data_IF_059354236126
#
_entry.id   IF_059354236126
#
_cell.length_a   1.000
_cell.length_b   1.000
_cell.length_c   1.000
_cell.angle_alpha   90.00
_cell.angle_beta   90.00
_cell.angle_gamma   90.00
#
_symmetry.space_group_name_H-M   'P 1'
#
loop_
_entity.id
_entity.type
_entity.pdbx_description
1 polymer ?
#
# COMPACT_ATOMS: atom_id res chain seq x y z
N UNK A 1 19.22 -5.86 -15.19
CA UNK A 1 19.28 -6.05 -13.29
C UNK A 1 20.44 -5.29 -12.75
N UNK A 2 21.61 -5.02 -13.52
CA UNK A 2 22.53 -3.36 -12.96
C UNK A 2 21.63 -2.34 -12.59
N UNK A 3 20.11 -2.07 -13.71
CA UNK A 3 19.44 -1.08 -13.38
C UNK A 3 18.84 -1.27 -12.01
N UNK A 4 18.09 -2.21 -11.87
CA UNK A 4 17.45 -2.08 -10.89
C UNK A 4 18.17 -2.36 -9.43
N UNK A 5 19.35 -2.59 -9.67
CA UNK A 5 20.33 -2.38 -8.49
C UNK A 5 20.81 -0.70 -8.39
N UNK A 6 20.37 -0.35 -9.69
CA UNK A 6 20.29 1.52 -9.59
C UNK A 6 19.37 2.10 -9.04
N UNK A 7 17.80 1.39 -9.37
CA UNK A 7 16.73 1.94 -8.06
C UNK A 7 16.89 2.31 -7.07
N UNK A 8 17.89 1.37 -6.37
CA UNK A 8 18.40 1.62 -4.90
C UNK A 8 18.84 2.50 -4.89
N UNK A 9 20.04 2.97 -5.89
CA UNK A 9 21.35 3.86 -6.04
C UNK A 9 20.10 5.59 -5.88
N UNK A 10 19.19 5.14 -6.34
CA UNK A 10 18.23 6.69 -6.20
C UNK A 10 17.23 6.71 -4.68
N UNK A 11 17.14 6.00 -3.99
CA UNK A 11 16.66 5.67 -2.79
C UNK A 11 17.53 5.54 -1.75
N UNK A 12 19.06 4.98 -1.98
CA UNK A 12 19.73 5.54 -1.25
C UNK A 12 20.35 7.32 -1.08
N UNK A 13 20.71 7.57 -2.42
CA UNK A 13 20.58 8.87 -2.37
C UNK A 13 19.84 10.22 -2.16
N UNK A 14 18.43 9.37 -2.13
CA UNK A 14 17.45 10.25 -1.52
C UNK A 14 17.32 9.80 0.36
N UNK A 15 18.06 9.09 0.78
CA UNK A 15 18.01 8.77 2.15
C UNK A 15 19.29 9.18 2.81
N UNK A 16 20.34 9.07 2.34
CA UNK A 16 21.19 9.26 3.44
C UNK A 16 22.57 10.92 3.73
N UNK A 17 22.60 11.08 4.86
CA UNK A 17 23.13 12.12 5.20
C UNK A 17 25.02 12.51 4.99
N UNK A 18 25.25 11.34 4.45
CA UNK A 18 26.69 11.78 3.33
C UNK A 18 26.74 11.47 2.21
N UNK A 19 25.45 11.72 1.65
CA UNK A 19 25.15 11.88 0.02
C UNK A 19 24.78 13.38 -0.02
N UNK A 20 24.74 14.66 1.27
CA UNK A 20 24.87 15.66 1.08
C UNK A 20 23.57 16.19 0.69
N UNK A 21 21.96 15.84 1.37
CA UNK A 21 20.47 16.15 1.18
C UNK A 21 20.02 16.58 2.57
N UNK A 22 20.88 16.97 3.04
CA UNK A 22 20.50 18.49 4.18
C UNK A 22 20.81 19.52 4.15
N UNK A 23 20.12 19.99 3.51
CA UNK A 23 20.00 21.81 3.68
C UNK A 23 21.18 21.72 1.82
N UNK A 24 21.55 22.95 1.79
CA UNK A 24 22.70 23.14 0.58
C UNK A 24 23.97 23.16 1.78
N UNK A 25 24.46 21.95 1.62
CA UNK A 25 26.06 21.66 2.40
C UNK A 25 26.79 21.94 0.99
N UNK A 26 27.66 22.74 1.44
CA UNK A 26 28.85 23.42 0.81
C UNK A 26 29.54 21.67 0.14
N UNK A 27 29.08 21.81 -1.17
CA UNK A 27 29.88 20.63 -2.10
C UNK A 27 28.95 19.53 -2.37
N UNK A 28 27.63 19.49 -1.89
CA UNK A 28 26.37 18.79 -2.54
C UNK A 28 25.75 18.89 -3.59
N UNK A 29 25.04 17.85 -4.52
CA UNK A 29 24.37 18.48 -5.73
C UNK A 29 23.18 18.90 -5.78
N UNK A 30 22.75 19.98 -6.11
CA UNK A 30 21.73 21.12 -6.15
C UNK A 30 20.06 19.79 -5.64
N UNK A 31 19.22 20.68 -5.25
CA UNK A 31 17.91 19.63 -5.35
C UNK A 31 17.50 19.66 -6.37
N UNK A 32 17.48 20.31 -7.45
CA UNK A 32 17.28 19.90 -8.75
C UNK A 32 17.92 19.01 -9.14
N UNK A 33 19.42 18.74 -9.31
CA UNK A 33 19.53 17.59 -9.37
C UNK A 33 19.65 16.31 -9.15
N UNK A 34 19.06 16.22 -7.62
CA UNK A 34 18.89 14.91 -7.25
C UNK A 34 17.41 14.90 -8.07
N UNK A 35 16.38 15.83 -8.18
CA UNK A 35 15.00 15.39 -8.69
C UNK A 35 15.56 15.25 -9.91
N UNK A 36 16.06 15.32 -10.76
CA UNK A 36 16.30 15.14 -12.40
C UNK A 36 16.89 13.67 -11.94
N UNK A 37 17.53 13.36 -11.08
CA UNK A 37 18.22 11.88 -11.20
C UNK A 37 17.42 10.47 -10.69
N UNK A 38 16.33 11.62 -9.24
CA UNK A 38 15.10 10.14 -9.29
C UNK A 38 14.60 10.20 -10.70
N UNK A 39 13.68 11.24 -11.15
CA UNK A 39 13.23 11.17 -12.42
C UNK A 39 13.81 10.56 -13.43
N UNK A 40 15.16 10.35 -13.69
CA UNK A 40 15.42 9.58 -14.89
C UNK A 40 15.50 8.55 -14.81
N UNK A 41 15.75 8.04 -13.14
CA UNK A 41 15.79 6.71 -13.14
C UNK A 41 14.53 5.68 -13.00
N UNK A 42 13.38 6.72 -12.44
CA UNK A 42 12.44 6.20 -12.39
C UNK A 42 11.65 5.90 -14.10
N UNK A 43 11.93 6.96 -14.52
CA UNK A 43 11.94 6.76 -16.31
C UNK A 43 12.29 5.62 -17.01
N UNK A 44 11.61 4.79 -17.09
CA UNK A 44 11.61 3.39 -17.87
C UNK A 44 11.98 2.69 -17.57
N UNK A 45 12.05 2.49 -16.24
CA UNK A 45 12.60 1.55 -15.33
C UNK A 45 13.05 0.21 -15.60
N UNK A 46 12.44 -0.22 -17.08
CA UNK A 46 12.61 -1.61 -17.59
C UNK A 46 13.75 -1.13 -18.50
N UNK A 47 14.03 -0.15 -18.83
CA UNK A 47 14.91 0.20 -20.46
C UNK A 47 16.74 0.60 -19.65
N UNK A 48 17.81 0.11 -20.35
CA UNK A 48 19.04 0.73 -20.29
C UNK A 48 18.73 2.17 -19.62
N UNK A 49 19.80 2.26 -18.91
CA UNK A 49 20.58 3.73 -18.24
C UNK A 49 20.53 4.78 -19.61
N UNK A 50 19.81 5.83 -19.64
CA UNK A 50 20.01 6.84 -20.96
C UNK A 50 20.33 8.09 -20.57
N UNK A 51 20.33 8.35 -19.01
CA UNK A 51 21.60 9.54 -18.72
C UNK A 51 22.53 8.89 -18.85
N UNK A 52 23.48 9.84 -18.76
CA UNK A 52 25.30 9.45 -19.03
C UNK A 52 25.88 9.60 -17.80
N UNK A 53 25.33 10.58 -16.45
CA UNK A 53 25.71 10.75 -15.10
C UNK A 53 25.49 9.56 -14.45
N UNK A 54 24.14 9.06 -14.54
CA UNK A 54 23.61 7.86 -13.98
C UNK A 54 24.29 6.66 -14.88
N UNK A 55 24.81 6.88 -15.17
CA UNK A 55 25.28 5.27 -16.37
C UNK A 55 26.87 5.60 -15.73
N UNK A 56 27.11 6.62 -15.32
CA UNK A 56 28.52 6.77 -14.89
C UNK A 56 28.72 6.19 -13.36
N UNK A 57 27.51 6.97 -12.53
CA UNK A 57 27.38 6.48 -10.97
C UNK A 57 27.16 5.10 -11.00
N UNK A 58 26.40 3.99 -11.78
CA UNK A 58 25.73 2.71 -12.20
C UNK A 58 27.27 1.67 -12.07
N UNK A 59 28.50 2.40 -12.92
CA UNK A 59 29.67 1.28 -12.57
C UNK A 59 30.74 1.65 -11.41
N UNK A 60 30.52 2.33 -10.40
CA UNK A 60 30.93 2.29 -8.93
C UNK A 60 30.26 2.17 -8.30
N UNK A 61 29.09 2.13 -7.96
CA UNK A 61 28.32 1.85 -6.82
C UNK A 61 28.37 0.37 -6.68
N UNK A 62 28.97 0.22 -4.57
CA UNK A 62 28.92 -0.80 -4.38
C UNK A 62 27.69 -1.12 -3.39
N UNK A 63 27.00 -2.13 -3.68
CA UNK A 63 25.47 -2.16 -2.38
C UNK A 63 25.53 -2.49 -1.02
N UNK A 64 26.78 -3.31 -1.11
CA UNK A 64 27.11 -3.56 0.24
C UNK A 64 27.99 -2.51 1.24
N UNK A 65 28.06 -1.59 0.10
CA UNK A 65 29.19 -0.16 1.07
C UNK A 65 28.14 1.07 2.02
N UNK A 66 26.44 0.31 1.98
CA UNK A 66 25.81 0.95 2.85
C UNK A 66 25.85 0.85 4.27
N UNK A 67 25.25 2.03 4.77
CA UNK A 67 25.15 1.52 6.27
C UNK A 67 23.61 1.18 6.84
N UNK A 68 23.57 -0.01 6.38
CA UNK A 68 22.00 -0.50 6.59
C UNK A 68 22.10 -1.12 8.01
N UNK A 69 20.49 -0.65 8.78
CA UNK A 69 20.58 -0.50 10.09
C UNK A 69 20.19 -2.10 10.68
N UNK A 70 20.07 -3.35 9.48
CA UNK A 70 19.96 -4.77 10.08
C UNK A 70 21.52 -5.29 9.34
N UNK A 71 22.78 -4.69 9.52
CA UNK A 71 23.74 -4.91 8.92
C UNK A 71 23.58 -5.46 7.35
N UNK A 72 22.84 -5.06 7.08
CA UNK A 72 22.51 -5.34 5.12
C UNK A 72 22.37 -6.78 4.94
N UNK A 73 21.54 -7.18 5.61
CA UNK A 73 21.01 -8.79 4.94
C UNK A 73 20.39 -8.95 3.87
N UNK A 74 19.45 -8.07 3.87
CA UNK A 74 18.66 -8.09 2.50
C UNK A 74 19.64 -7.34 1.37
N UNK A 75 20.85 -6.85 1.13
CA UNK A 75 21.93 -6.61 0.73
C UNK A 75 22.65 -7.79 -0.08
N UNK A 76 23.44 -7.85 1.08
CA UNK A 76 24.38 -9.21 1.09
C UNK A 76 23.79 -10.51 0.41
N UNK A 77 22.46 -10.69 1.05
CA UNK A 77 21.75 -12.03 -0.04
C UNK A 77 21.58 -11.81 -1.25
N UNK A 78 21.13 -10.37 -2.03
CA UNK A 78 20.74 -10.41 -3.07
C UNK A 78 22.19 -10.20 -4.34
N UNK A 79 23.10 -9.34 -3.25
CA UNK A 79 24.54 -9.59 -4.05
C UNK A 79 24.85 -11.04 -3.93
N UNK A 80 24.51 -11.83 -3.17
CA UNK A 80 25.11 -13.14 -3.46
C UNK A 80 24.39 -13.83 -4.38
N UNK A 81 22.77 -13.66 -4.53
CA UNK A 81 21.95 -14.81 -5.43
C UNK A 81 23.07 -14.19 -6.93
N UNK A 82 23.14 -12.86 -6.74
CA UNK A 82 24.00 -11.83 -8.22
C UNK A 82 25.53 -12.48 -8.67
N UNK A 83 25.88 -12.66 -7.95
CA UNK A 83 27.31 -12.96 -8.20
C UNK A 83 27.29 -14.44 -8.20
N UNK A 84 26.12 -15.17 -7.51
CA UNK A 84 26.07 -16.83 -7.71
C UNK A 84 25.46 -17.13 -8.91
N UNK A 85 25.11 -16.25 -10.28
CA UNK A 85 24.40 -16.04 -11.30
C UNK A 85 22.73 -16.85 -11.30
N UNK A 86 22.02 -16.63 -10.09
CA UNK A 86 21.01 -17.42 -9.65
C UNK A 86 20.05 -16.61 -10.07
N UNK A 87 19.91 -15.38 -10.08
CA UNK A 87 19.04 -13.72 -10.48
C UNK A 87 18.65 -14.48 -11.52
N UNK A 88 16.65 -14.03 -12.37
CA UNK A 88 16.34 -14.24 -13.49
C UNK A 88 17.37 -13.31 -14.55
N UNK A 89 18.04 -13.70 -15.81
CA UNK A 89 18.16 -12.84 -16.83
C UNK A 89 18.08 -12.11 -17.06
N UNK A 90 17.99 -10.62 -17.52
CA UNK A 90 17.68 -9.51 -18.24
C UNK A 90 16.54 -10.43 -19.57
N UNK A 91 15.56 -8.96 -20.30
CA UNK A 91 15.15 -9.89 -21.08
C UNK A 91 14.24 -11.27 -20.99
N UNK A 92 14.51 -11.65 -19.92
CA UNK A 92 13.07 -13.22 -19.93
C UNK A 92 12.01 -12.76 -19.00
N UNK A 93 10.70 -13.45 -19.30
CA UNK A 93 9.71 -13.09 -18.67
C UNK A 93 9.14 -13.22 -17.44
N UNK A 94 9.60 -12.40 -16.34
CA UNK A 94 9.00 -12.79 -14.95
C UNK A 94 7.44 -13.55 -15.25
N UNK A 95 7.00 -14.72 -14.19
CA UNK A 95 6.28 -15.28 -14.12
C UNK A 95 5.77 -15.43 -12.62
N UNK A 96 4.83 -14.84 -12.52
CA UNK A 96 4.07 -15.09 -10.36
C UNK A 96 3.76 -16.74 -10.50
N UNK A 97 3.90 -17.42 -11.57
CA UNK A 97 3.54 -18.94 -10.62
C UNK A 97 5.23 -19.32 -10.82
N UNK A 98 5.88 -18.77 -11.07
CA UNK A 98 7.56 -19.65 -11.24
C UNK A 98 7.96 -19.03 -9.60
N UNK A 99 8.27 -20.35 -8.29
CA UNK A 99 8.47 -19.81 -6.97
C UNK A 99 9.70 -18.87 -7.34
N UNK A 100 10.76 -19.32 -7.66
CA UNK A 100 12.01 -18.46 -7.56
C UNK A 100 12.52 -17.59 -8.43
N UNK A 101 11.43 -16.81 -9.18
CA UNK A 101 11.23 -15.91 -9.74
C UNK A 101 10.27 -14.99 -8.60
N UNK A 102 9.45 -15.31 -7.77
CA UNK A 102 8.60 -14.96 -6.73
C UNK A 102 9.72 -14.68 -5.52
N UNK A 103 10.21 -15.52 -5.42
CA UNK A 103 11.47 -14.82 -4.31
C UNK A 103 12.49 -14.06 -4.71
N UNK A 104 13.14 -13.67 -5.69
CA UNK A 104 14.15 -12.73 -6.45
C UNK A 104 12.86 -11.65 -6.79
N UNK A 105 12.12 -11.54 -6.40
CA UNK A 105 11.18 -10.40 -6.44
C UNK A 105 10.70 -9.52 -4.91
N UNK A 106 10.59 -10.43 -3.90
CA UNK A 106 10.57 -10.20 -2.80
C UNK A 106 12.29 -9.71 -2.53
N UNK A 107 12.96 -10.38 -2.41
CA UNK A 107 14.78 -10.30 -2.18
C UNK A 107 15.01 -8.54 -2.94
N UNK A 108 14.15 -8.56 -3.81
CA UNK A 108 14.69 -7.11 -4.53
C UNK A 108 13.84 -6.32 -3.79
N UNK A 109 12.28 -6.38 -3.32
CA UNK A 109 11.54 -5.64 -2.77
C UNK A 109 12.59 -5.42 -1.43
N UNK A 110 12.74 -6.36 -0.40
CA UNK A 110 13.00 -6.43 0.85
C UNK A 110 14.33 -5.66 1.00
N UNK A 111 15.31 -5.34 -0.13
CA UNK A 111 16.39 -4.36 -0.32
C UNK A 111 15.99 -2.90 -0.54
N UNK A 112 14.88 -2.74 -1.10
CA UNK A 112 14.52 -1.35 -1.49
C UNK A 112 13.90 -1.04 -0.52
N UNK A 113 13.18 -1.63 -0.23
CA UNK A 113 12.09 -1.03 1.20
C UNK A 113 13.07 -0.87 2.45
N UNK A 114 14.15 -1.81 3.11
CA UNK A 114 14.79 -1.50 3.53
C UNK A 114 15.96 0.37 4.14
N UNK A 115 16.06 0.30 2.32
CA UNK A 115 16.65 1.78 2.26
C UNK A 115 15.95 2.85 2.39
N UNK A 116 14.37 2.79 1.97
CA UNK A 116 13.67 3.75 2.23
C UNK A 116 13.21 4.38 4.40
N UNK A 117 13.14 2.59 4.74
CA UNK A 117 13.14 2.58 6.10
C UNK A 117 14.11 3.39 6.43
N UNK A 118 15.41 3.06 6.06
CA UNK A 118 16.75 3.83 6.76
C UNK A 118 16.56 5.17 6.87
N UNK A 119 16.12 6.15 5.65
CA UNK A 119 15.84 7.58 5.10
C UNK A 119 14.83 7.95 6.83
N UNK A 120 13.73 7.38 6.08
CA UNK A 120 12.22 7.16 7.47
C UNK A 120 12.90 6.96 8.55
N UNK A 121 13.31 6.45 9.28
CA UNK A 121 13.93 6.17 10.54
C UNK A 121 15.27 7.48 11.19
N UNK A 122 16.16 7.77 10.14
CA UNK A 122 16.85 9.23 10.31
C UNK A 122 15.83 10.64 10.20
N UNK A 123 14.61 10.37 10.17
CA UNK A 123 13.92 11.49 10.14
C UNK A 123 13.48 11.74 11.62
N UNK A 124 13.27 13.00 11.97
CA UNK A 124 13.13 13.16 13.54
C UNK A 124 11.47 12.04 13.82
N UNK A 125 11.34 12.12 14.85
CA UNK A 125 10.34 11.13 15.20
C UNK A 125 9.56 12.34 16.03
N UNK A 126 8.04 11.75 15.20
CA UNK A 126 7.05 12.62 15.87
C UNK A 126 6.87 13.31 16.74
N UNK A 127 6.82 14.52 17.24
CA UNK A 127 6.33 14.82 18.72
C UNK A 127 4.80 14.55 18.82
N UNK A 128 4.44 14.61 20.14
CA UNK A 128 3.28 14.69 20.56
C UNK A 128 2.50 15.47 20.25
N UNK A 129 2.91 17.04 20.13
CA UNK A 129 1.87 17.82 19.40
C UNK A 129 1.82 18.04 18.48
N UNK A 130 2.50 17.69 17.74
CA UNK A 130 2.58 17.19 16.23
C UNK A 130 0.99 16.04 15.54
N UNK A 131 1.36 15.22 16.36
CA UNK A 131 0.28 13.76 16.62
C UNK A 131 -1.19 14.13 17.40
N UNK A 132 -1.14 15.49 18.18
CA UNK A 132 -2.06 15.51 18.78
C UNK A 132 -3.61 16.43 17.75
N UNK A 133 -4.54 15.69 17.69
CA UNK A 133 -5.74 16.70 17.05
C UNK A 133 -6.78 16.63 18.50
N UNK A 134 -6.35 18.26 19.21
CA UNK A 134 -6.86 18.81 20.21
C UNK A 134 -8.40 18.76 20.18
N UNK A 135 -9.17 18.09 21.27
CA UNK A 135 -10.46 18.12 21.58
C UNK A 135 -11.14 16.94 20.49
N UNK A 136 -10.06 15.94 19.55
CA UNK A 136 -10.30 14.61 19.03
C UNK A 136 -10.20 13.39 20.06
N UNK A 137 -11.09 12.48 20.05
CA UNK A 137 -10.83 11.51 20.97
C UNK A 137 -11.58 10.03 20.21
N UNK A 138 -10.78 8.88 19.95
CA UNK A 138 -10.85 7.55 19.31
C UNK A 138 -11.31 6.37 20.59
N UNK A 139 -12.40 6.58 21.19
CA UNK A 139 -13.27 6.06 22.09
C UNK A 139 -12.84 4.72 21.84
N UNK A 140 -13.52 4.01 20.64
CA UNK A 140 -13.46 2.59 20.41
C UNK A 140 -13.60 2.48 18.92
N UNK A 141 -13.39 0.86 18.50
CA UNK A 141 -13.19 0.47 17.30
C UNK A 141 -13.94 -1.22 17.49
N UNK A 142 -14.70 -0.98 16.76
CA UNK A 142 -15.74 -2.41 16.71
C UNK A 142 -15.83 -2.84 15.25
N UNK A 143 -15.92 -4.36 14.98
CA UNK A 143 -16.36 -4.78 14.03
C UNK A 143 -17.97 -5.57 14.06
N UNK A 144 -18.66 -5.60 12.86
CA UNK A 144 -19.73 -6.46 13.10
C UNK A 144 -19.92 -8.26 13.40
N UNK A 145 -18.67 -8.46 12.86
CA UNK A 145 -18.62 -9.93 12.69
C UNK A 145 -16.92 -10.18 12.95
N UNK A 146 -16.79 -11.89 13.12
CA UNK A 146 -15.45 -12.56 13.19
C UNK A 146 -14.68 -12.14 11.52
N UNK A 147 -13.55 -11.83 11.52
CA UNK A 147 -12.95 -11.25 10.12
C UNK A 147 -12.62 -12.63 10.11
N UNK A 148 -12.88 -13.31 8.48
CA UNK A 148 -12.80 -14.12 7.94
C UNK A 148 -12.44 -14.34 6.34
N UNK A 149 -11.66 -15.18 6.50
CA UNK A 149 -11.04 -15.37 4.87
C UNK A 149 -11.74 -16.58 4.19
N UNK A 150 -11.20 -16.89 2.68
CA UNK A 150 -11.89 -18.01 2.78
C UNK A 150 -11.28 -18.51 1.28
N UNK A 151 -11.01 -19.60 0.37
CA UNK A 151 -10.90 -19.40 -0.89
C UNK A 151 -12.70 -19.49 -1.82
N UNK A 152 -12.49 -18.91 -2.71
CA UNK A 152 -13.66 -18.86 -3.67
C UNK A 152 -13.83 -19.35 -5.04
N UNK A 153 -14.10 -19.78 -5.78
CA UNK A 153 -13.88 -19.97 -7.35
C UNK A 153 -14.26 -18.92 -7.97
N UNK A 154 -13.63 -18.88 -8.69
CA UNK A 154 -13.06 -17.60 -10.09
C UNK A 154 -13.24 -18.32 -11.30
N UNK A 155 -14.74 -18.52 -12.12
CA UNK A 155 -14.37 -18.77 -13.32
C UNK A 155 -13.98 -17.37 -14.17
N UNK A 156 -13.11 -17.62 -15.20
CA UNK A 156 -12.87 -16.35 -16.40
C UNK A 156 -12.90 -17.08 -17.75
N UNK A 157 -13.20 -16.59 -18.93
CA UNK A 157 -13.67 -16.80 -20.01
C UNK A 157 -11.86 -16.86 -20.95
N UNK A 158 -11.34 -18.08 -21.62
CA UNK A 158 -10.39 -17.52 -22.51
C UNK A 158 -10.27 -17.40 -24.05
N UNK A 159 -12.04 -17.34 -24.55
CA UNK A 159 -11.90 -17.47 -25.62
C UNK A 159 -10.54 -16.17 -26.78
N UNK A 160 -10.78 -15.26 -25.89
CA UNK A 160 -9.44 -14.25 -26.73
C UNK A 160 -8.08 -15.09 -26.43
N UNK A 161 -7.82 -15.87 -25.57
CA UNK A 161 -6.65 -16.48 -25.55
C UNK A 161 -6.20 -17.68 -26.75
N UNK A 162 -7.66 -17.91 -27.86
CA UNK A 162 -7.02 -18.77 -28.63
C UNK A 162 -7.11 -18.50 -29.88
N UNK A 163 -6.57 -19.13 -31.01
CA UNK A 163 -6.96 -18.40 -32.22
C UNK A 163 -8.25 -18.85 -32.79
N UNK A 164 -8.83 -17.11 -33.84
CA UNK A 164 -10.14 -17.51 -34.26
C UNK A 164 -10.30 -18.04 -35.59
N UNK A 165 -11.41 -18.25 -36.55
CA UNK A 165 -11.45 -18.98 -37.53
C UNK A 165 -12.73 -18.23 -38.04
N UNK A 166 -13.06 -17.43 -39.35
CA UNK A 166 -14.35 -17.47 -39.85
C UNK A 166 -14.88 -18.22 -40.29
N UNK A 167 -14.74 -19.78 -40.30
CA UNK A 167 -14.94 -20.67 -40.67
C UNK A 167 -15.99 -21.33 -39.30
N UNK A 168 -15.76 -21.22 -38.03
CA UNK A 168 -16.12 -21.73 -37.27
C UNK A 168 -16.51 -20.99 -36.08
N UNK A 169 -17.55 -21.08 -35.68
CA UNK A 169 -18.48 -20.30 -34.76
C UNK A 169 -17.22 -20.28 -33.64
N UNK A 170 -17.24 -19.41 -32.72
CA UNK A 170 -16.55 -19.20 -31.25
C UNK A 170 -17.28 -20.39 -30.28
N UNK A 171 -16.94 -21.13 -29.90
CA UNK A 171 -17.28 -22.28 -28.37
C UNK A 171 -16.95 -20.98 -26.72
N UNK A 172 -17.81 -21.85 -26.14
CA UNK A 172 -17.47 -21.23 -25.03
C UNK A 172 -15.73 -21.74 -24.04
N UNK A 173 -15.04 -21.27 -23.56
CA UNK A 173 -13.88 -21.92 -23.44
C UNK A 173 -13.59 -20.88 -21.87
N UNK A 174 -13.73 -21.45 -20.68
CA UNK A 174 -13.42 -20.98 -19.34
C UNK A 174 -12.35 -21.93 -18.88
N UNK A 175 -11.92 -20.89 -17.73
CA UNK A 175 -11.38 -21.90 -16.61
C UNK A 175 -11.65 -21.84 -15.37
N UNK A 176 -11.62 -22.21 -14.07
CA UNK A 176 -11.72 -21.88 -13.26
C UNK A 176 -10.29 -22.03 -12.66
N UNK A 177 -10.51 -20.54 -10.97
CA UNK A 177 -9.18 -20.65 -10.34
C UNK A 177 -9.94 -20.15 -9.01
N UNK A 178 -8.90 -20.52 -8.01
CA UNK A 178 -9.37 -20.37 -6.58
C UNK A 178 -8.17 -19.06 -6.43
N UNK A 179 -9.93 -18.17 -5.76
CA UNK A 179 -8.89 -16.79 -5.46
C UNK A 179 -9.51 -16.66 -3.61
N UNK A 180 -8.65 -16.10 -2.80
CA UNK A 180 -8.58 -15.82 -2.03
C UNK A 180 -9.63 -14.67 -1.08
N UNK A 181 -10.25 -14.31 -0.56
CA UNK A 181 -11.32 -13.35 -0.52
C UNK A 181 -11.86 -13.09 0.80
N UNK A 182 -12.64 -12.46 1.22
CA UNK A 182 -13.05 -12.32 2.52
C UNK A 182 -14.56 -12.04 2.98
N UNK A 183 -14.76 -12.17 3.62
CA UNK A 183 -16.44 -11.79 4.05
C UNK A 183 -16.54 -10.62 4.54
N UNK A 184 -17.85 -10.10 3.73
CA UNK A 184 -18.26 -8.42 4.32
C UNK A 184 -18.03 -8.25 5.92
N UNK A 185 -17.48 -6.66 6.46
CA UNK A 185 -17.49 -6.43 7.62
C UNK A 185 -17.87 -5.16 7.61
N UNK A 186 -18.15 -4.71 8.68
CA UNK A 186 -18.41 -2.97 9.00
C UNK A 186 -17.57 -2.88 10.38
N UNK A 187 -16.75 -1.69 9.85
CA UNK A 187 -15.79 -1.25 11.16
C UNK A 187 -16.80 -0.19 11.77
N UNK A 188 -16.81 -0.22 12.89
CA UNK A 188 -17.44 0.84 13.89
C UNK A 188 -16.55 1.70 14.38
N UNK A 189 -16.22 3.08 13.81
CA UNK A 189 -15.17 4.00 15.28
C UNK A 189 -16.41 4.73 15.75
N UNK A 190 -16.16 4.78 17.28
CA UNK A 190 -16.92 6.24 18.24
C UNK A 190 -15.96 7.15 18.37
N UNK A 191 -15.95 8.15 17.83
CA UNK A 191 -15.01 9.66 17.83
C UNK A 191 -15.88 10.43 18.68
N UNK A 192 -15.28 11.10 19.40
CA UNK A 192 -15.81 12.34 20.51
C UNK A 192 -14.89 13.70 20.18
N UNK A 193 -15.67 14.47 19.61
CA UNK A 193 -15.47 15.73 19.64
C UNK A 193 -15.57 16.51 20.67
N UNK A 194 -14.91 17.04 21.37
CA UNK A 194 -15.15 18.23 22.54
C UNK A 194 -14.79 19.31 22.32
N UNK A 195 -14.98 19.94 20.83
CA UNK A 195 -14.88 21.59 20.70
C UNK A 195 -16.44 21.53 20.35
N UNK A 196 -16.32 22.65 20.04
CA UNK A 196 -17.80 23.56 20.06
C UNK A 196 -18.36 24.10 18.74
N UNK A 197 -17.51 23.67 17.57
CA UNK A 197 -17.54 23.23 16.25
C UNK A 197 -17.33 22.01 15.61
N UNK A 198 -18.02 22.02 14.30
CA UNK A 198 -17.78 20.69 13.95
C UNK A 198 -16.02 21.35 13.31
N UNK A 199 -15.93 19.65 12.95
CA UNK A 199 -14.25 19.73 12.53
C UNK A 199 -13.89 18.93 11.90
N UNK A 200 -13.10 18.71 10.77
CA UNK A 200 -13.20 18.26 9.49
C UNK A 200 -11.63 17.26 9.82
N UNK A 201 -11.91 15.68 10.09
CA UNK A 201 -10.69 14.68 10.36
C UNK A 201 -10.41 13.64 9.27
N UNK A 202 -9.17 12.89 8.99
CA UNK A 202 -8.99 12.76 7.87
C UNK A 202 -8.88 11.03 9.29
N UNK A 203 -9.77 9.88 9.10
CA UNK A 203 -9.22 8.52 9.62
C UNK A 203 -8.80 7.97 8.83
N UNK A 204 -7.33 7.24 9.52
CA UNK A 204 -6.24 6.23 8.55
C UNK A 204 -6.41 4.90 9.59
N UNK A 205 -6.42 3.86 8.73
CA UNK A 205 -6.54 2.18 9.77
C UNK A 205 -4.95 1.91 9.34
N UNK A 206 -5.15 0.81 10.24
CA UNK A 206 -3.90 0.12 9.88
C UNK A 206 -4.26 -1.26 10.46
N UNK A 207 -3.61 -2.45 10.10
CA UNK A 207 -3.16 -3.29 10.48
C UNK A 207 -1.93 -3.68 10.76
N UNK A 208 -1.45 -4.61 11.50
CA UNK A 208 0.16 -5.19 11.32
C UNK A 208 -0.11 -6.79 11.98
N UNK A 209 0.72 -7.94 11.76
CA UNK A 209 0.61 -9.08 12.38
C UNK A 209 1.35 -9.09 13.69
N UNK A 210 1.04 -9.37 15.15
CA UNK A 210 1.15 -9.31 16.46
C UNK A 210 2.43 -9.86 16.61
N UNK A 211 2.56 -10.92 15.94
CA UNK A 211 3.93 -12.17 16.54
C UNK A 211 4.28 -12.48 14.83
N UNK A 212 5.99 -12.45 14.70
CA UNK A 212 6.67 -13.26 13.45
C UNK A 212 6.04 -14.76 13.23
N UNK A 213 7.30 -15.37 12.23
CA UNK A 213 7.05 -16.55 12.29
C UNK A 213 7.63 -17.79 13.21
N UNK A 214 8.37 -16.99 13.80
CA UNK A 214 9.35 -17.69 14.84
C UNK A 214 7.99 -17.50 16.42
N UNK A 215 6.84 -16.59 16.66
CA UNK A 215 6.10 -16.41 17.32
C UNK A 215 6.63 -15.83 18.60
N UNK A 216 7.76 -14.75 18.07
CA UNK A 216 8.09 -13.36 18.95
C UNK A 216 6.68 -12.48 18.72
N UNK A 217 6.62 -11.67 19.48
CA UNK A 217 5.83 -10.48 19.26
C UNK A 217 6.66 -9.40 18.65
N UNK A 218 6.22 -8.71 17.75
CA UNK A 218 6.51 -7.53 16.82
C UNK A 218 7.26 -6.35 18.33
N UNK A 219 8.21 -5.48 18.10
CA UNK A 219 8.01 -3.86 19.00
C UNK A 219 7.53 -3.35 18.32
N UNK A 220 7.17 -2.12 18.61
CA UNK A 220 6.08 -0.79 17.89
C UNK A 220 6.53 -0.91 16.60
N UNK A 221 8.57 -0.26 16.85
CA UNK A 221 8.59 -0.07 15.55
C UNK A 221 9.11 -0.67 14.49
N UNK A 222 8.97 -2.43 14.54
CA UNK A 222 8.74 -3.16 13.83
C UNK A 222 7.50 -3.20 13.07
N UNK A 223 6.71 -3.06 14.29
CA UNK A 223 5.00 -3.53 13.67
C UNK A 223 4.68 -2.27 12.85
N UNK A 224 5.09 -0.81 13.39
CA UNK A 224 4.73 -0.13 12.39
C UNK A 224 5.45 0.10 11.09
N UNK A 225 6.37 -0.59 10.90
CA UNK A 225 6.93 -0.96 9.70
C UNK A 225 6.39 -2.14 8.74
N UNK A 226 5.57 -3.05 9.46
CA UNK A 226 4.83 -4.24 8.61
C UNK A 226 3.55 -3.49 9.05
N UNK A 227 3.19 -2.40 9.05
CA UNK A 227 1.67 -2.24 9.21
C UNK A 227 1.37 -1.64 7.69
N UNK A 228 0.12 -2.76 7.36
CA UNK A 228 -0.37 -2.63 6.09
C UNK A 228 -1.69 -1.17 6.34
N UNK A 229 -1.99 -0.21 5.68
CA UNK A 229 -2.91 0.37 5.37
C UNK A 229 -4.43 -0.21 5.18
N UNK A 230 -5.05 -0.12 5.90
CA UNK A 230 -6.65 -0.55 5.47
C UNK A 230 -7.64 0.08 5.20
N UNK A 231 -7.68 1.23 5.26
CA UNK A 231 -8.27 2.73 5.15
C UNK A 231 -7.62 4.07 5.09
N UNK A 232 -7.90 5.17 4.20
CA UNK A 232 -8.19 6.59 4.76
C UNK A 232 -9.27 6.99 4.04
N UNK A 233 -9.86 7.91 4.98
CA UNK A 233 -10.81 8.93 4.48
C UNK A 233 -11.11 10.31 5.13
N UNK A 234 -11.92 10.67 4.63
CA UNK A 234 -11.96 12.04 5.85
C UNK A 234 -13.79 11.93 5.88
N UNK A 235 -14.07 12.67 7.14
CA UNK A 235 -15.16 12.90 7.76
C UNK A 235 -15.36 13.90 8.43
N UNK A 236 -16.49 14.41 8.62
CA UNK A 236 -17.00 16.04 9.18
C UNK A 236 -17.21 15.28 10.62
N UNK A 237 -16.83 15.65 11.40
CA UNK A 237 -17.24 15.07 13.05
C UNK A 237 -17.85 16.53 13.98
N UNK A 238 -19.07 16.33 14.52
CA UNK A 238 -19.76 17.50 15.01
C UNK A 238 -19.61 17.30 16.37
N UNK A 239 -19.56 18.20 17.18
CA UNK A 239 -19.44 18.23 18.53
C UNK A 239 -20.49 17.10 19.24
N UNK A 240 -19.46 16.60 20.39
CA UNK A 240 -20.09 15.50 20.74
C UNK A 240 -20.01 14.00 20.38
N UNK A 241 -20.91 13.14 20.50
CA UNK A 241 -19.98 11.65 20.12
C UNK A 241 -20.45 11.49 18.46
N UNK A 242 -19.62 10.45 17.64
CA UNK A 242 -19.64 10.74 16.41
C UNK A 242 -19.66 9.12 16.51
N UNK A 243 -20.79 8.36 15.70
CA UNK A 243 -20.31 6.93 15.29
C UNK A 243 -20.21 6.89 13.89
N UNK A 244 -18.96 6.02 13.46
CA UNK A 244 -18.80 6.16 12.13
C UNK A 244 -19.12 4.84 12.15
N UNK A 245 -19.77 4.40 10.80
CA UNK A 245 -19.85 3.08 10.17
C UNK A 245 -19.25 2.99 9.08
N UNK A 246 -18.38 2.15 8.79
CA UNK A 246 -17.95 2.07 7.28
C UNK A 246 -17.55 0.35 6.80
N UNK A 247 -18.19 0.41 5.82
CA UNK A 247 -17.98 -1.34 5.55
C UNK A 247 -16.39 -0.93 4.38
N UNK A 248 -16.44 -2.44 5.00
CA UNK A 248 -14.84 -3.01 3.80
C UNK A 248 -15.16 -2.68 2.40
N UNK A 249 -15.98 -2.70 1.73
CA UNK A 249 -16.25 -2.43 0.45
C UNK A 249 -15.67 -0.91 -0.11
N UNK A 250 -16.10 -0.27 1.14
CA UNK A 250 -15.79 1.64 1.20
C UNK A 250 -14.25 1.70 1.49
N UNK A 251 -13.53 1.21 1.20
CA UNK A 251 -12.28 1.30 1.61
C UNK A 251 -11.17 2.11 0.65
N UNK A 252 -10.61 3.18 0.91
CA UNK A 252 -9.97 3.96 -0.45
C UNK A 252 -8.55 3.17 -0.61
N UNK A 253 -8.48 1.58 0.06
CA UNK A 253 -6.67 1.06 -0.63
C UNK A 253 -7.57 0.17 -1.77
N UNK A 254 -8.70 0.02 -1.87
CA UNK A 254 -8.93 -1.07 -2.78
C UNK A 254 -10.07 -0.82 -3.76
N UNK A 255 -10.06 -1.64 -4.76
CA UNK A 255 -11.09 -1.25 -5.77
C UNK A 255 -11.77 -2.75 -6.31
N UNK A 256 -12.92 -2.51 -6.02
CA UNK A 256 -13.90 -3.81 -6.64
C UNK A 256 -13.14 -4.77 -7.81
N UNK A 257 -13.72 -5.77 -7.83
CA UNK A 257 -13.49 -6.44 -9.23
C UNK A 257 -14.08 -5.99 -10.48
N UNK A 258 -13.18 -5.82 -11.43
CA UNK A 258 -13.59 -5.37 -12.93
C UNK A 258 -14.35 -6.89 -12.94
N UNK A 259 -15.67 -6.47 -14.17
CA UNK A 259 -16.71 -7.21 -14.84
C UNK A 259 -15.91 -7.64 -15.92
N UNK A 260 -16.32 -8.84 -16.37
CA UNK A 260 -16.00 -9.67 -17.04
C UNK A 260 -16.23 -9.13 -18.44
N UNK A 261 -15.29 -9.38 -19.55
CA UNK A 261 -15.47 -9.10 -20.91
C UNK A 261 -16.85 -8.88 -21.38
N UNK A 262 -17.48 -10.10 -21.23
CA UNK A 262 -19.21 -10.58 -21.67
C UNK A 262 -20.33 -9.91 -20.72
N UNK A 263 -20.03 -9.29 -19.38
CA UNK A 263 -20.76 -8.55 -18.56
C UNK A 263 -20.23 -7.09 -19.41
N UNK A 264 -19.59 -7.14 -19.50
CA UNK A 264 -19.12 -5.46 -20.51
C UNK A 264 -19.95 -5.23 -21.90
N UNK A 265 -19.71 -6.62 -22.40
CA UNK A 265 -20.78 -6.41 -23.79
C UNK A 265 -22.39 -6.39 -23.66
N UNK A 266 -22.48 -7.10 -22.52
CA UNK A 266 -23.98 -7.46 -22.19
C UNK A 266 -24.98 -6.17 -21.66
N UNK A 267 -24.27 -5.12 -20.92
CA UNK A 267 -24.39 -4.01 -20.22
C UNK A 267 -24.60 -3.07 -20.87
N UNK A 268 -23.46 -2.78 -22.31
CA UNK A 268 -23.41 -2.15 -23.96
C UNK A 268 -24.66 -2.71 -24.55
N UNK A 269 -24.99 -3.46 -24.85
CA UNK A 269 -25.79 -4.08 -25.73
C UNK A 269 -27.32 -3.63 -25.06
N UNK A 270 -27.50 -3.79 -23.95
CA UNK A 270 -28.71 -2.95 -22.98
C UNK A 270 -29.55 -1.38 -22.85
N UNK A 271 -28.20 -1.39 -22.82
CA UNK A 271 -28.21 0.59 -22.60
C UNK A 271 -28.57 0.73 -24.55
N UNK A 272 -27.60 0.30 -25.28
CA UNK A 272 -27.89 0.23 -26.68
C UNK A 272 -29.47 0.21 -27.20
N UNK A 273 -29.94 -0.91 -26.51
CA UNK A 273 -31.16 -1.45 -26.97
C UNK A 273 -32.42 -0.57 -26.79
N UNK A 274 -32.29 -0.10 -24.84
CA UNK A 274 -33.30 0.50 -24.40
C UNK A 274 -32.97 1.89 -24.71
N UNK A 275 -31.93 2.55 -25.27
CA UNK A 275 -31.57 4.00 -25.50
C UNK A 275 -31.60 4.31 -24.03
N UNK A 276 -30.91 3.92 -23.14
CA UNK A 276 -30.21 4.68 -21.76
C UNK A 276 -29.15 4.69 -21.91
N UNK A 277 -28.37 5.25 -20.72
CA UNK A 277 -27.33 5.49 -20.53
C UNK A 277 -26.90 4.30 -19.90
N UNK A 278 -25.02 4.09 -20.07
CA UNK A 278 -24.19 2.87 -19.77
C UNK A 278 -23.73 3.54 -18.21
N UNK A 279 -23.83 2.56 -17.03
CA UNK A 279 -23.52 2.94 -15.93
C UNK A 279 -22.51 1.68 -15.37
N UNK A 280 -20.77 2.54 -15.16
CA UNK A 280 -20.04 1.56 -15.03
C UNK A 280 -19.15 2.26 -14.06
N UNK A 281 -19.53 3.18 -13.34
CA UNK A 281 -19.02 3.89 -12.34
C UNK A 281 -18.74 3.59 -10.97
N UNK A 282 -18.96 1.80 -11.01
CA UNK A 282 -18.07 1.66 -9.87
C UNK A 282 -17.11 0.65 -10.45
N UNK A 283 -16.67 0.91 -11.56
CA UNK A 283 -15.44 0.47 -12.09
C UNK A 283 -14.45 1.01 -12.35
N UNK A 284 -14.61 2.25 -12.28
CA UNK A 284 -13.72 3.08 -12.59
C UNK A 284 -12.12 3.50 -12.95
N UNK A 285 -11.65 1.86 -12.08
CA UNK A 285 -10.48 2.05 -11.83
C UNK A 285 -10.06 0.39 -11.82
N UNK A 286 -9.25 -0.31 -12.68
CA UNK A 286 -8.50 -1.87 -12.44
C UNK A 286 -6.94 -1.24 -12.02
N UNK A 287 -6.58 -0.08 -11.49
CA UNK A 287 -5.88 0.37 -10.77
C UNK A 287 -6.19 0.70 -9.06
N UNK A 288 -5.38 -0.31 -8.43
CA UNK A 288 -6.07 -0.50 -7.27
C UNK A 288 -5.71 -1.86 -6.85
N UNK A 289 -5.82 -1.93 -5.09
CA UNK A 289 -5.45 -3.79 -4.57
C UNK A 289 -6.83 -4.31 -4.59
N UNK A 290 -7.37 -5.64 -4.94
CA UNK A 290 -8.83 -6.27 -4.88
C UNK A 290 -8.99 -6.52 -3.47
N UNK A 291 -10.25 -5.61 -3.69
CA UNK A 291 -11.40 -5.71 -2.51
C UNK A 291 -10.95 -7.28 -1.27
N UNK A 292 -10.93 -8.28 -2.12
CA UNK A 292 -10.82 -9.39 -1.72
C UNK A 292 -9.20 -9.58 -0.88
N UNK A 293 -8.47 -9.05 -0.87
CA UNK A 293 -7.28 -8.61 -0.90
C UNK A 293 -7.20 -7.64 0.97
N UNK A 294 -8.25 -7.41 0.74
CA UNK A 294 -8.20 -6.25 2.12
C UNK A 294 -7.57 -7.26 3.13
N UNK A 295 -7.98 -8.40 3.83
CA UNK A 295 -7.80 -8.97 4.68
C UNK A 295 -6.20 -9.92 4.20
N UNK A 296 -5.40 -9.64 4.85
CA UNK A 296 -4.45 -11.23 5.03
C UNK A 296 -5.48 -12.43 5.15
N UNK A 297 -4.24 -13.36 4.37
CA UNK A 297 -5.19 -14.73 4.71
C UNK A 297 -5.53 -15.30 6.12
N UNK A 298 -4.54 -15.02 6.86
CA UNK A 298 -4.73 -15.59 8.52
C UNK A 298 -4.26 -16.80 8.51
N UNK A 299 -4.81 -17.82 9.32
CA UNK A 299 -4.98 -18.99 9.96
C UNK A 299 -5.98 -19.34 10.47
N UNK A 300 -6.60 -20.80 10.22
CA UNK A 300 -7.85 -21.65 10.86
C UNK A 300 -7.42 -21.61 12.10
N UNK A 301 -6.65 -21.60 12.92
CA UNK A 301 -6.85 -20.93 14.36
C UNK A 301 -6.83 -19.53 14.92
N UNK A 302 -6.97 -18.65 13.94
CA UNK A 302 -7.00 -17.47 14.01
C UNK A 302 -5.32 -16.73 13.69
N UNK A 303 -4.92 -16.16 13.17
CA UNK A 303 -3.60 -14.85 13.63
C UNK A 303 -4.05 -13.89 14.01
N UNK A 304 -3.30 -13.71 15.05
CA UNK A 304 -3.59 -11.75 16.02
C UNK A 304 -3.58 -10.70 15.02
N UNK A 305 -3.76 -9.72 14.90
CA UNK A 305 -3.54 -8.57 14.25
C UNK A 305 -3.74 -7.51 15.13
N UNK A 306 -2.77 -6.33 15.06
CA UNK A 306 -3.04 -5.22 15.70
C UNK A 306 -3.78 -4.40 14.59
N UNK A 307 -4.81 -3.95 15.26
CA UNK A 307 -5.45 -2.74 14.45
C UNK A 307 -5.56 -1.59 14.75
N UNK A 308 -5.40 -0.42 14.79
CA UNK A 308 -5.22 0.94 15.02
C UNK A 308 -5.99 1.69 13.91
N UNK A 309 -6.82 2.63 14.58
CA UNK A 309 -7.30 3.90 14.03
C UNK A 309 -6.90 5.34 14.63
N UNK A 310 -5.87 6.11 13.83
CA UNK A 310 -5.47 7.44 13.79
C UNK A 310 -6.09 8.53 13.05
N UNK A 311 -7.04 9.29 13.81
CA UNK A 311 -7.51 10.40 13.79
C UNK A 311 -7.08 11.97 13.47
N UNK A 312 -6.75 12.40 12.16
CA UNK A 312 -5.50 14.00 12.26
C UNK A 312 -6.63 14.46 12.04
N UNK A 313 -5.76 16.04 11.69
CA UNK A 313 -6.90 17.17 11.65
C UNK A 313 -6.82 17.24 9.94
N UNK A 314 -8.07 17.26 9.64
CA UNK A 314 -8.35 17.09 8.15
C UNK A 314 -8.13 17.91 7.73
N UNK A 315 -8.52 19.10 7.95
CA UNK A 315 -8.22 20.56 7.39
C UNK A 315 -6.83 20.75 6.95
N UNK A 316 -5.70 20.56 7.66
CA UNK A 316 -4.04 20.11 7.50
C UNK A 316 -4.04 19.31 6.50
N UNK A 317 -4.74 18.15 6.55
CA UNK A 317 -4.50 17.17 5.89
C UNK A 317 -4.91 17.30 4.27
N UNK A 318 -5.68 17.59 3.99
CA UNK A 318 -6.70 18.13 2.71
C UNK A 318 -5.98 18.65 1.39
N UNK A 319 -5.44 18.19 0.22
CA UNK A 319 -4.87 18.86 -0.60
C UNK A 319 -5.89 19.32 -1.73
N UNK A 320 -7.26 18.83 -1.22
CA UNK A 320 -8.34 19.09 -2.39
C UNK A 320 -9.36 19.56 -1.43
N UNK A 321 -10.52 19.95 -1.91
CA UNK A 321 -11.68 20.52 -1.55
C UNK A 321 -12.95 19.30 -1.55
N UNK A 322 -13.27 19.27 -0.28
CA UNK A 322 -14.37 18.46 -0.77
C UNK A 322 -14.45 16.54 -0.12
N UNK A 323 -13.34 16.54 0.23
CA UNK A 323 -12.76 15.21 0.92
C UNK A 323 -13.47 14.34 0.96
N UNK A 324 -14.47 14.55 2.48
CA UNK A 324 -15.61 14.31 2.85
C UNK A 324 -16.87 14.06 2.43
N UNK A 325 -17.12 14.33 0.97
CA UNK A 325 -18.13 14.49 0.12
C UNK A 325 -17.87 13.47 -1.22
N UNK A 326 -16.50 13.24 -1.40
CA UNK A 326 -15.93 12.51 -2.25
C UNK A 326 -15.21 11.37 -2.12
N UNK A 327 -16.17 10.53 -2.77
CA UNK A 327 -15.36 8.96 -3.05
C UNK A 327 -13.99 8.44 -4.09
N UNK A 328 -13.82 9.72 -4.80
CA UNK A 328 -12.99 9.70 -6.37
C UNK A 328 -11.70 10.21 -6.00
N UNK A 329 -11.29 9.59 -4.72
CA UNK A 329 -9.32 9.24 -4.27
C UNK A 329 -9.54 7.97 -4.10
N UNK A 330 -8.56 7.04 -4.28
CA UNK A 330 -8.11 5.75 -4.01
C UNK A 330 -6.81 5.94 -3.53
N UNK A 331 -5.76 5.01 -3.04
CA UNK A 331 -4.24 5.08 -2.67
C UNK A 331 -3.75 5.26 -3.36
N UNK A 332 -3.79 5.67 -4.79
CA UNK A 332 -3.03 6.05 -5.60
C UNK A 332 -3.31 7.54 -6.48
N UNK A 333 -4.06 8.21 -5.78
CA UNK A 333 -4.36 9.05 -5.81
C UNK A 333 -6.11 9.93 -6.42
N UNK A 334 -6.17 11.05 -7.08
CA UNK A 334 -7.20 11.72 -7.12
C UNK A 334 -6.75 11.45 -9.07
N UNK A 335 -7.89 10.90 -10.09
CA UNK A 335 -7.83 10.78 -11.56
C UNK A 335 -7.34 12.18 -12.58
N UNK A 336 -7.14 13.12 -11.55
CA UNK A 336 -5.88 14.31 -12.36
C UNK A 336 -4.57 13.90 -11.58
N UNK A 337 -4.44 13.25 -10.85
CA UNK A 337 -3.00 12.89 -10.19
C UNK A 337 -2.45 13.54 -9.63
N UNK A 338 -3.70 14.41 -8.77
CA UNK A 338 -3.37 14.94 -7.47
C UNK A 338 -3.25 13.79 -6.58
N UNK A 339 -2.57 14.11 -5.00
CA UNK A 339 -2.31 13.07 -4.35
C UNK A 339 -3.29 13.89 -3.04
N UNK A 340 -4.62 13.54 -2.65
CA UNK A 340 -5.48 14.25 -1.94
C UNK A 340 -5.62 14.71 -0.52
N UNK A 341 -3.72 14.20 0.31
CA UNK A 341 -3.39 14.05 1.57
C UNK A 341 -2.04 14.51 1.35
N UNK A 342 -1.71 15.53 2.02
CA UNK A 342 -0.57 16.16 2.16
C UNK A 342 0.44 15.92 3.20
N UNK A 343 0.37 14.49 3.74
CA UNK A 343 0.63 13.87 4.91
C UNK A 343 1.18 13.28 4.54
N UNK A 344 3.27 12.47 4.74
CA UNK A 344 3.46 11.64 4.08
C UNK A 344 2.80 10.26 4.14
N UNK A 345 3.36 9.31 3.15
CA UNK A 345 2.43 7.91 3.18
C UNK A 345 3.27 6.80 4.35
N UNK A 346 2.11 6.29 4.83
CA UNK A 346 2.37 6.01 6.35
C UNK A 346 2.46 6.67 7.43
N UNK A 347 1.83 7.92 7.40
CA UNK A 347 1.51 8.96 8.57
C UNK A 347 0.24 8.50 9.57
N UNK A 348 0.83 8.48 10.57
CA UNK A 348 1.89 8.44 11.56
C UNK A 348 2.37 7.47 11.46
N UNK A 349 2.93 6.35 10.90
CA UNK A 349 3.81 5.43 11.73
C UNK A 349 4.99 5.24 10.38
N UNK A 350 5.01 6.33 9.65
CA UNK A 350 5.91 6.29 8.69
C UNK A 350 7.35 6.43 8.99
N UNK A 351 7.47 7.06 9.93
CA UNK A 351 9.02 7.51 11.15
C UNK A 351 9.02 6.52 12.14
N UNK A 352 10.33 6.35 12.52
CA UNK A 352 10.66 5.97 14.20
C UNK A 352 10.23 6.24 15.20
N UNK A 353 9.51 5.73 16.39
CA UNK A 353 9.25 6.51 17.80
C UNK A 353 10.53 5.95 18.29
N UNK A 354 10.87 7.25 19.46
CA UNK A 354 11.55 6.17 20.51
C UNK A 354 10.88 6.23 21.52
N UNK A 355 9.88 6.30 21.64
CA UNK A 355 8.63 5.91 22.82
C UNK A 355 7.43 5.71 22.71
N UNK A 356 6.85 4.71 22.75
CA UNK A 356 5.43 4.27 21.50
C UNK A 356 4.19 5.25 22.82
N UNK A 357 4.45 5.75 24.02
CA UNK A 357 3.69 6.39 24.21
C UNK A 357 3.53 7.34 23.66
N UNK A 358 4.26 7.95 23.16
CA UNK A 358 4.18 9.08 22.36
C UNK A 358 3.03 9.56 21.42
N UNK A 359 3.07 8.35 20.54
CA UNK A 359 1.90 7.78 20.10
C UNK A 359 0.51 7.24 20.47
N UNK A 360 1.25 6.14 21.19
CA UNK A 360 -0.20 5.68 22.20
C UNK A 360 -1.09 6.41 22.83
N UNK A 361 -0.12 7.86 23.46
CA UNK A 361 -0.43 8.69 24.46
C UNK A 361 -1.88 9.46 24.15
N UNK A 362 -1.38 9.69 22.74
CA UNK A 362 -2.68 11.02 22.18
C UNK A 362 -3.92 10.12 22.40
N UNK A 363 -4.94 11.22 23.04
CA UNK A 363 -6.19 10.91 22.70
C UNK A 363 -7.26 10.43 21.10
N UNK A 364 -6.86 10.71 20.25
CA UNK A 364 -7.27 10.80 18.59
C UNK A 364 -5.72 9.24 18.13
N UNK A 365 -5.61 8.42 18.95
CA UNK A 365 -5.33 7.14 18.43
C UNK A 365 -5.48 6.11 19.23
N UNK A 366 -5.94 5.17 18.62
CA UNK A 366 -6.97 3.92 19.34
C UNK A 366 -6.12 2.67 18.76
N UNK A 367 -5.53 1.69 19.64
CA UNK A 367 -5.16 -0.08 19.06
C UNK A 367 -6.45 -0.51 19.49
N UNK A 368 -6.90 -1.82 19.21
CA UNK A 368 -7.40 -2.67 19.55
C UNK A 368 -6.92 -4.70 18.84
N UNK A 369 -6.64 -5.05 19.47
CA UNK A 369 -6.15 -6.79 18.93
C UNK A 369 -7.71 -7.25 18.48
N UNK A 370 -7.10 -8.16 17.12
CA UNK A 370 -8.24 -9.07 16.39
C UNK A 370 -7.60 -9.99 16.26
N UNK A 371 -8.59 -11.19 15.71
CA UNK A 371 -8.31 -12.36 14.76
C UNK A 371 -8.68 -12.42 13.45
N UNK A 372 -7.60 -12.75 12.77
CA UNK A 372 -7.94 -12.87 10.92
C UNK A 372 -8.35 -14.34 11.00
N UNK A 373 -9.42 -15.06 10.74
CA UNK A 373 -9.56 -16.58 10.44
C UNK A 373 -9.51 -17.12 8.67
N UNK A 374 -8.40 -18.22 8.88
CA UNK A 374 -8.98 -18.14 7.14
C UNK A 374 -9.94 -19.95 7.34
N UNK A 375 -11.26 -19.76 7.01
CA UNK A 375 -11.58 -21.17 6.83
C UNK A 375 -11.44 -21.81 5.35
N UNK A 376 -10.67 -23.03 5.13
CA UNK A 376 -10.50 -24.15 4.82
C UNK A 376 -11.65 -24.69 4.41
N UNK A 377 -12.75 -24.77 3.37
CA UNK A 377 -13.71 -25.62 2.35
C UNK A 377 -13.03 -27.03 2.22
N UNK A 378 -13.76 -27.73 3.19
CA UNK A 378 -13.32 -29.43 2.99
C UNK A 378 -14.17 -29.88 1.05
N UNK A 379 -13.47 -29.33 -0.04
CA UNK A 379 -14.01 -30.25 -1.13
C UNK A 379 -14.02 -31.97 -0.98
#
# INVERSE_FOLDING_TARGET
>A
MRLLILCALVAAAAAWPNFGMMADSPGGASDAQKQHDVNSVLWKVYEDIRDSHLMEVSQSFDPLSGHYDDDGVSAKRLMKELNDHRLLEQKHWFSLFNTRQRQEALMLYDYMDNIFREHKDSLTPYTKEELEFSGVSVNDITFSNRLETHFEDFEYNLINAVDDTAEIPDVPISTVVDRLTHNDFTVTLDISNNNDHDVLATVRAFAWPKYDNNHVEFSFNDGRWNAIEMDKFWVKLTPGKNTIKRSSKESAVTVPDVPSFQTLIDKANEALTSGSELHLEEYHSSLGLPNRFLLPKGKSEGMDFHVVAFVSDGAKDGAVDGLHESTTFNHYGCNDGTYPDNQPHGYPLDRRVDDERIITGVSNFKAVDVKVYHVEEDH
#
